data_IF_614874430452
#
_entry.id   IF_614874430452
#
_cell.length_a   1.000
_cell.length_b   1.000
_cell.length_c   1.000
_cell.angle_alpha   90.00
_cell.angle_beta   90.00
_cell.angle_gamma   90.00
#
_symmetry.space_group_name_H-M   'P 1'
#
loop_
_entity.id
_entity.type
_entity.pdbx_description
1 polymer ?
#
# COMPACT_ATOMS: atom_id res chain seq x y z
N UNK A 1 36.75 -18.19 -10.15
CA UNK A 1 36.41 -17.18 -9.95
C UNK A 1 35.15 -16.59 -10.39
N UNK A 2 34.78 -16.70 -11.50
CA UNK A 2 33.90 -16.12 -12.30
C UNK A 2 32.69 -16.90 -12.02
N UNK A 3 32.95 -18.32 -12.26
CA UNK A 3 31.67 -19.15 -12.23
C UNK A 3 31.03 -19.66 -10.41
N UNK A 4 32.17 -18.66 -9.65
CA UNK A 4 31.74 -18.85 -8.16
C UNK A 4 30.73 -17.56 -7.95
N UNK A 5 31.16 -16.45 -8.60
CA UNK A 5 30.24 -15.37 -8.22
C UNK A 5 28.73 -15.53 -9.17
N UNK A 6 28.64 -16.06 -10.19
CA UNK A 6 27.37 -17.05 -10.97
C UNK A 6 26.37 -17.55 -9.83
N UNK A 7 27.28 -18.45 -9.29
CA UNK A 7 26.70 -19.62 -8.63
C UNK A 7 26.03 -18.70 -7.25
N UNK A 8 26.86 -17.86 -6.63
CA UNK A 8 25.91 -17.30 -5.51
C UNK A 8 25.01 -15.89 -5.77
N UNK A 9 25.45 -15.42 -6.91
CA UNK A 9 24.09 -14.78 -7.73
C UNK A 9 22.82 -15.63 -8.02
N UNK A 10 22.69 -16.76 -8.75
CA UNK A 10 21.59 -17.83 -8.88
C UNK A 10 21.08 -18.12 -7.22
N UNK A 11 22.44 -18.68 -6.29
CA UNK A 11 21.66 -18.78 -5.23
C UNK A 11 21.10 -17.72 -4.19
N UNK A 12 21.19 -16.43 -4.31
CA UNK A 12 20.97 -15.43 -4.00
C UNK A 12 19.30 -14.88 -4.06
N UNK A 13 19.29 -15.06 -5.44
CA UNK A 13 18.16 -14.84 -6.54
C UNK A 13 17.05 -16.02 -6.04
N UNK A 14 17.85 -17.20 -5.78
CA UNK A 14 16.38 -18.65 -5.65
C UNK A 14 16.00 -18.11 -4.41
N UNK A 15 16.32 -17.36 -3.51
CA UNK A 15 15.95 -17.62 -1.98
C UNK A 15 15.24 -16.55 -1.51
N UNK A 16 15.22 -15.43 -2.80
CA UNK A 16 14.43 -14.10 -3.10
C UNK A 16 12.75 -14.33 -3.41
N UNK A 17 13.09 -15.62 -4.33
CA UNK A 17 11.96 -16.17 -5.18
C UNK A 17 11.14 -16.86 -3.92
N UNK A 18 11.45 -17.35 -3.46
CA UNK A 18 11.11 -18.32 -2.12
C UNK A 18 10.95 -17.74 -0.89
N UNK A 19 10.97 -16.63 -0.40
CA UNK A 19 10.52 -15.88 0.81
C UNK A 19 9.48 -15.24 0.54
N UNK A 20 8.64 -15.45 -0.28
CA UNK A 20 6.75 -14.70 -0.51
C UNK A 20 6.17 -16.12 0.90
N UNK A 21 5.85 -14.94 2.08
CA UNK A 21 4.73 -16.26 2.76
C UNK A 21 4.21 -16.69 1.77
N UNK A 22 3.01 -17.94 1.61
CA UNK A 22 1.90 -18.03 1.34
C UNK A 22 0.62 -17.35 1.75
N UNK A 23 0.51 -17.05 1.92
CA UNK A 23 -1.11 -15.77 2.02
C UNK A 23 -1.87 -16.70 1.37
N UNK A 24 -2.69 -17.35 2.27
CA UNK A 24 -4.27 -18.29 2.13
C UNK A 24 -5.37 -16.89 2.52
N UNK A 25 -6.46 -16.78 2.15
CA UNK A 25 -7.44 -16.57 2.31
C UNK A 25 -8.10 -17.12 2.79
N UNK A 26 -8.89 -16.40 3.73
CA UNK A 26 -10.22 -17.28 4.60
C UNK A 26 -11.60 -17.29 3.84
N UNK A 27 -12.43 -18.23 3.86
CA UNK A 27 -13.36 -18.77 3.09
C UNK A 27 -14.12 -17.29 3.02
N UNK A 28 -13.95 -16.60 3.90
CA UNK A 28 -14.98 -15.39 4.06
C UNK A 28 -14.20 -14.11 3.62
N UNK A 29 -13.17 -14.29 3.23
CA UNK A 29 -12.72 -13.02 2.14
C UNK A 29 -12.59 -14.08 0.81
N UNK A 30 -12.36 -14.96 0.45
CA UNK A 30 -12.70 -15.06 -1.14
C UNK A 30 -14.72 -15.25 -1.21
N UNK A 31 -15.34 -14.95 -0.34
CA UNK A 31 -16.93 -14.81 -0.84
C UNK A 31 -17.04 -13.37 -0.72
N UNK A 32 -16.19 -12.74 0.05
CA UNK A 32 -16.21 -10.86 -0.20
C UNK A 32 -15.14 -11.19 -1.61
N UNK A 33 -14.90 -11.40 -2.25
CA UNK A 33 -13.91 -11.32 -3.16
C UNK A 33 -15.03 -11.32 -4.31
N UNK A 34 -16.12 -12.48 -4.39
CA UNK A 34 -17.03 -12.32 -5.30
C UNK A 34 -18.09 -11.41 -4.69
N UNK A 35 -18.77 -11.20 -3.79
CA UNK A 35 -19.32 -9.83 -4.30
C UNK A 35 -18.95 -8.87 -4.46
N UNK A 36 -17.46 -8.29 -4.51
CA UNK A 36 -16.77 -7.17 -4.86
C UNK A 36 -16.50 -6.99 -6.21
N UNK A 37 -16.28 -8.17 -7.03
CA UNK A 37 -16.46 -8.59 -8.35
C UNK A 37 -17.76 -8.42 -9.04
N UNK A 38 -19.08 -9.13 -8.55
CA UNK A 38 -20.23 -8.71 -8.84
C UNK A 38 -20.73 -7.13 -8.78
N UNK A 39 -19.72 -6.43 -7.95
CA UNK A 39 -20.72 -4.99 -7.88
C UNK A 39 -20.09 -4.34 -8.67
N UNK A 40 -18.92 -4.87 -9.04
CA UNK A 40 -18.60 -4.21 -10.47
C UNK A 40 -18.98 -2.19 -10.31
N UNK A 41 -18.95 -1.56 -9.43
CA UNK A 41 -19.53 -0.14 -9.54
C UNK A 41 -18.82 0.39 -7.88
N UNK A 42 -18.67 1.46 -7.97
CA UNK A 42 -18.28 1.88 -6.06
C UNK A 42 -18.10 3.66 -6.80
N UNK A 43 -18.21 3.92 -4.53
CA UNK A 43 -17.81 5.10 -4.99
C UNK A 43 -16.75 5.45 -3.46
N UNK A 44 -15.68 6.19 -4.03
CA UNK A 44 -14.25 6.16 -3.31
C UNK A 44 -14.41 7.90 -2.87
N UNK A 45 -14.63 7.71 -1.29
CA UNK A 45 -14.50 9.31 -0.98
C UNK A 45 -13.16 9.53 -0.05
N UNK A 46 -12.47 10.41 -0.50
CA UNK A 46 -11.17 11.17 0.16
C UNK A 46 -11.94 12.34 0.56
N UNK A 47 -11.58 11.97 1.71
CA UNK A 47 -11.97 13.12 3.01
C UNK A 47 -11.31 13.22 4.50
N UNK A 48 -10.69 14.59 5.11
CA UNK A 48 -9.85 14.71 5.81
C UNK A 48 -9.61 15.89 6.10
N UNK A 49 -8.33 16.09 7.48
CA UNK A 49 -8.20 17.56 7.30
C UNK A 49 -7.26 17.94 6.24
N UNK A 50 -7.12 17.45 5.22
CA UNK A 50 -6.71 17.95 3.80
C UNK A 50 -7.63 18.64 3.37
N UNK A 51 -9.14 18.29 3.65
CA UNK A 51 -10.21 18.62 2.79
C UNK A 51 -10.51 20.20 2.98
N UNK A 52 -10.50 20.53 4.21
CA UNK A 52 -10.08 22.07 4.55
C UNK A 52 -8.87 22.79 3.88
N UNK A 53 -8.07 22.59 3.80
CA UNK A 53 -6.80 23.19 2.84
C UNK A 53 -7.58 23.13 1.37
N UNK A 54 -8.35 22.51 0.71
CA UNK A 54 -8.53 22.06 -0.35
C UNK A 54 -7.37 22.09 -1.70
N UNK A 55 -6.31 21.13 -1.03
CA UNK A 55 -4.64 20.90 -2.17
C UNK A 55 -4.53 19.90 -1.96
N UNK A 56 -5.59 19.29 -2.17
CA UNK A 56 -5.52 17.14 -2.13
C UNK A 56 -4.61 16.95 -0.63
N UNK A 57 -4.76 15.38 -0.96
CA UNK A 57 -4.36 14.93 0.23
C UNK A 57 -2.98 14.51 0.94
N UNK A 58 -1.77 14.80 -0.04
CA UNK A 58 -0.52 15.05 -0.03
C UNK A 58 -0.18 16.83 0.48
N UNK A 59 -1.07 17.66 0.77
CA UNK A 59 -0.76 18.86 1.04
C UNK A 59 0.00 19.10 2.27
N UNK A 60 -0.19 18.45 2.90
CA UNK A 60 0.88 18.14 4.67
C UNK A 60 2.23 17.69 3.93
N UNK A 61 2.99 17.03 2.84
CA UNK A 61 3.86 16.92 2.53
C UNK A 61 4.47 17.78 1.63
N UNK A 62 3.66 18.05 0.81
CA UNK A 62 4.26 19.38 -0.74
C UNK A 62 4.23 20.47 0.33
N UNK A 63 3.79 21.02 1.52
CA UNK A 63 4.22 22.24 1.75
C UNK A 63 4.96 22.02 3.14
N UNK A 64 5.45 20.72 3.73
CA UNK A 64 5.83 20.41 4.96
C UNK A 64 5.23 21.47 5.71
N UNK A 65 4.32 20.94 5.82
CA UNK A 65 3.32 21.23 7.34
C UNK A 65 3.83 20.83 8.39
N UNK A 66 3.88 21.19 9.65
CA UNK A 66 4.48 20.19 10.64
C UNK A 66 3.39 20.30 11.31
N UNK A 67 2.99 18.23 12.20
CA UNK A 67 2.35 17.99 12.96
C UNK A 67 1.39 18.73 13.78
N UNK A 68 1.91 19.52 14.35
CA UNK A 68 1.30 20.55 15.26
C UNK A 68 0.58 21.99 14.94
N UNK A 69 0.67 21.45 13.58
CA UNK A 69 -0.03 23.21 12.73
C UNK A 69 -1.16 22.40 11.94
N UNK A 70 -0.87 20.95 11.17
CA UNK A 70 -1.94 20.60 10.72
C UNK A 70 -3.06 20.05 11.22
N UNK A 71 -2.69 19.29 12.47
CA UNK A 71 -3.71 18.84 13.81
C UNK A 71 -4.82 20.40 13.81
N UNK A 72 -4.37 21.26 13.64
CA UNK A 72 -5.47 22.50 14.07
C UNK A 72 -6.32 22.71 12.76
N UNK A 73 -6.23 21.72 11.90
CA UNK A 73 -7.52 21.62 11.17
C UNK A 73 -8.76 20.78 11.61
N UNK A 74 -8.45 19.87 12.88
CA UNK A 74 -9.29 18.83 13.10
C UNK A 74 -10.18 19.40 14.35
N UNK A 75 -10.15 21.43 14.55
CA UNK A 75 -11.27 21.16 15.31
C UNK A 75 -10.79 21.42 16.63
#
# INVERSE_FOLDING_TARGET
MKKIFVLLFLLVTTHVLLSQNNYTPTSANLQARKWFDSARFGMFIHWGAFSVLGDGEWVMNNRNIRVPEYKRLLG
#
